data_IF_755925258275
#
_entry.id   IF_755925258275
#
_cell.length_a   1.000
_cell.length_b   1.000
_cell.length_c   1.000
_cell.angle_alpha   90.00
_cell.angle_beta   90.00
_cell.angle_gamma   90.00
#
_symmetry.space_group_name_H-M   'P 1'
#
loop_
_entity.id
_entity.type
_entity.pdbx_description
1 polymer ?
#
# COMPACT_ATOMS: atom_id res chain seq x y z
N UNK A 1 25.50 43.51 -9.50
CA UNK A 1 25.37 41.59 -9.53
C UNK A 1 24.35 41.53 -9.06
N UNK A 2 23.75 40.55 -10.35
CA UNK A 2 21.97 40.08 -9.48
C UNK A 2 22.27 38.89 -8.97
N UNK A 3 21.22 39.21 -7.68
CA UNK A 3 21.02 37.99 -6.57
C UNK A 3 20.42 36.61 -7.53
N UNK A 4 21.29 35.48 -6.87
CA UNK A 4 20.95 34.13 -7.70
C UNK A 4 19.18 33.78 -7.23
N UNK A 5 17.92 33.84 -8.18
CA UNK A 5 17.13 33.39 -8.05
C UNK A 5 16.90 32.20 -7.20
N UNK A 6 17.80 30.99 -6.86
CA UNK A 6 17.90 30.11 -6.41
C UNK A 6 17.58 30.03 -4.68
N UNK A 7 17.48 31.34 -4.23
CA UNK A 7 17.32 30.96 -2.84
C UNK A 7 16.31 31.24 -2.58
N UNK A 8 14.87 31.93 -3.12
CA UNK A 8 13.20 32.34 -2.17
C UNK A 8 12.64 30.83 -2.83
N UNK A 9 12.84 29.91 -3.77
CA UNK A 9 12.06 28.73 -3.93
C UNK A 9 12.87 27.44 -2.95
N UNK A 10 14.07 27.92 -2.24
CA UNK A 10 14.00 26.65 -1.48
C UNK A 10 13.56 27.25 0.00
N UNK A 11 13.77 28.28 0.26
CA UNK A 11 13.32 28.77 1.75
C UNK A 11 11.65 28.60 2.08
N UNK A 12 11.06 28.41 1.09
CA UNK A 12 9.68 27.87 1.16
C UNK A 12 9.73 26.11 1.56
N UNK A 13 10.25 25.73 0.70
CA UNK A 13 9.82 23.96 0.41
C UNK A 13 10.80 23.40 1.81
N UNK A 14 11.78 24.20 2.62
CA UNK A 14 12.27 24.18 3.87
C UNK A 14 12.17 24.58 5.38
N UNK A 15 10.67 25.00 4.74
CA UNK A 15 9.92 25.90 6.02
C UNK A 15 9.78 24.57 7.11
N UNK A 16 10.24 25.07 8.23
CA UNK A 16 9.80 23.72 9.32
C UNK A 16 8.45 23.51 9.25
N UNK A 17 7.29 24.17 8.77
CA UNK A 17 5.68 24.25 9.08
C UNK A 17 5.63 23.99 8.13
N UNK A 18 6.43 23.36 6.79
CA UNK A 18 5.57 22.31 5.68
C UNK A 18 5.98 21.06 6.02
N UNK A 19 6.86 20.40 6.69
CA UNK A 19 7.17 19.31 7.25
C UNK A 19 6.01 18.45 7.50
N UNK A 20 5.54 18.86 8.67
CA UNK A 20 4.16 18.21 9.24
C UNK A 20 3.44 17.81 8.02
N UNK A 21 3.28 18.62 7.04
CA UNK A 21 1.98 18.89 5.96
C UNK A 21 3.04 17.25 4.89
N UNK A 22 4.11 17.22 4.28
CA UNK A 22 5.14 16.47 3.62
C UNK A 22 4.57 15.03 4.30
N UNK A 23 5.02 15.37 5.43
CA UNK A 23 4.71 13.85 6.20
C UNK A 23 3.74 13.04 6.10
N UNK A 24 2.09 13.94 6.49
CA UNK A 24 1.36 13.44 6.27
C UNK A 24 0.75 13.19 5.06
N UNK A 25 0.79 13.85 4.09
CA UNK A 25 0.57 13.33 2.38
C UNK A 25 1.70 11.81 2.61
N UNK A 26 2.93 12.08 2.23
CA UNK A 26 3.75 11.33 2.25
C UNK A 26 3.26 10.07 2.84
N UNK A 27 2.85 9.52 3.77
CA UNK A 27 2.43 8.85 4.49
C UNK A 27 1.39 8.04 4.41
N UNK A 28 0.07 8.80 3.87
CA UNK A 28 -0.76 8.78 3.07
C UNK A 28 -0.94 8.41 1.52
N UNK A 29 -0.35 8.52 0.52
CA UNK A 29 -0.06 8.37 -0.28
C UNK A 29 0.93 7.26 -0.29
N UNK A 30 1.88 6.73 0.39
CA UNK A 30 2.28 5.19 0.33
C UNK A 30 1.53 4.33 1.49
N UNK A 31 0.37 4.66 2.28
CA UNK A 31 -0.70 3.72 2.63
C UNK A 31 -1.18 3.42 1.90
N UNK A 32 -1.73 4.46 1.05
CA UNK A 32 -3.33 4.07 0.76
C UNK A 32 -2.81 2.79 -0.64
N UNK A 33 -0.99 3.37 -1.20
CA UNK A 33 -0.46 2.59 -2.43
C UNK A 33 -0.76 1.06 -2.21
N UNK A 34 0.49 0.76 -0.59
CA UNK A 34 0.03 -0.10 -0.21
C UNK A 34 -0.99 -1.20 -0.31
N UNK A 35 -1.88 -0.15 0.63
CA UNK A 35 -3.42 -1.03 0.51
C UNK A 35 -4.02 -1.18 -0.55
N UNK A 36 -3.78 -0.58 -1.18
CA UNK A 36 -4.54 -0.65 -2.84
C UNK A 36 -3.82 -2.38 -3.34
N UNK A 37 -2.38 -2.25 -2.86
CA UNK A 37 -1.80 -3.67 -3.86
C UNK A 37 -2.15 -4.85 -2.95
N UNK A 38 -2.40 -4.33 -1.72
CA UNK A 38 -3.26 -5.71 -0.63
C UNK A 38 -4.30 -6.05 -1.47
N UNK A 39 -5.18 -5.26 -1.84
CA UNK A 39 -6.51 -5.47 -2.47
C UNK A 39 -6.10 -6.47 -3.77
N UNK A 40 -5.61 -5.75 -4.72
CA UNK A 40 -5.41 -6.31 -6.22
C UNK A 40 -4.93 -7.71 -5.83
N UNK A 41 -3.97 -8.08 -5.07
CA UNK A 41 -3.86 -9.54 -4.70
C UNK A 41 -4.79 -10.41 -4.03
N UNK A 42 -5.89 -9.90 -3.45
CA UNK A 42 -6.93 -10.84 -3.27
C UNK A 42 -7.55 -11.71 -3.96
N UNK A 43 -7.42 -13.21 -3.38
CA UNK A 43 -8.32 -14.18 -3.90
C UNK A 43 -9.33 -13.92 -4.58
N UNK A 44 -10.35 -12.91 -4.78
CA UNK A 44 -11.37 -12.91 -5.89
C UNK A 44 -10.87 -12.20 -6.80
N UNK A 45 -9.52 -11.79 -7.34
CA UNK A 45 -9.12 -10.82 -8.39
C UNK A 45 -8.95 -11.57 -9.70
N UNK A 46 -9.32 -11.99 -10.39
CA UNK A 46 -8.87 -12.60 -11.23
C UNK A 46 -7.89 -11.35 -12.27
N UNK A 47 -6.55 -11.84 -12.74
CA UNK A 47 -5.70 -10.78 -13.19
C UNK A 47 -5.25 -11.67 -14.73
N UNK A 48 -5.16 -12.92 -14.43
CA UNK A 48 -4.39 -13.82 -15.38
C UNK A 48 -5.48 -14.68 -16.36
N UNK A 49 -5.92 -15.11 -16.95
CA UNK A 49 -6.62 -16.08 -17.94
C UNK A 49 -5.85 -17.84 -17.62
N UNK A 50 -4.75 -17.83 -17.37
CA UNK A 50 -4.05 -18.72 -16.56
C UNK A 50 -4.56 -19.35 -15.94
N UNK A 51 -5.30 -18.56 -14.38
CA UNK A 51 -5.84 -18.89 -13.05
C UNK A 51 -6.99 -17.80 -12.78
N UNK A 52 -8.28 -18.59 -13.78
CA UNK A 52 -9.57 -17.87 -13.53
C UNK A 52 -9.97 -18.28 -12.28
N UNK A 53 -9.73 -18.88 -11.50
CA UNK A 53 -10.43 -19.52 -10.25
C UNK A 53 -9.60 -19.15 -9.47
N UNK A 54 -8.75 -18.30 -9.17
CA UNK A 54 -7.49 -17.50 -7.64
C UNK A 54 -8.21 -18.48 -6.62
N UNK A 55 -9.29 -18.67 -6.39
CA UNK A 55 -9.93 -19.01 -4.92
C UNK A 55 -9.58 -20.26 -4.32
N UNK A 56 -9.51 -21.05 -5.57
CA UNK A 56 -9.26 -22.27 -5.09
C UNK A 56 -7.71 -22.78 -4.20
N UNK A 57 -6.59 -21.51 -4.75
CA UNK A 57 -5.69 -22.24 -4.09
C UNK A 57 -5.52 -21.78 -1.97
N UNK A 58 -6.69 -21.17 -1.96
CA UNK A 58 -7.06 -21.09 -0.48
C UNK A 58 -7.23 -22.13 0.29
N UNK A 59 -6.93 -22.27 1.26
CA UNK A 59 -6.66 -23.68 2.05
C UNK A 59 -7.87 -23.25 3.41
N UNK A 60 -8.39 -24.18 3.97
CA UNK A 60 -9.34 -24.15 5.16
C UNK A 60 -8.56 -23.63 6.24
N UNK A 61 -7.51 -23.88 6.33
CA UNK A 61 -6.51 -23.38 8.04
C UNK A 61 -5.85 -22.06 7.47
N UNK A 62 -5.99 -21.24 6.27
CA UNK A 62 -5.42 -19.84 6.45
C UNK A 62 -6.19 -19.36 6.25
N UNK A 63 -6.09 -17.67 6.60
CA UNK A 63 -6.88 -16.67 6.83
C UNK A 63 -6.40 -15.52 5.48
N UNK A 64 -7.31 -15.61 4.65
CA UNK A 64 -7.44 -14.63 3.35
C UNK A 64 -7.93 -13.14 4.37
N UNK A 65 -7.82 -12.58 5.34
CA UNK A 65 -8.22 -11.61 5.68
C UNK A 65 -7.39 -10.42 6.39
N UNK A 66 -6.87 -9.37 6.48
CA UNK A 66 -5.84 -8.24 6.91
C UNK A 66 -5.66 -8.77 8.58
N UNK A 67 -6.86 -9.12 9.09
CA UNK A 67 -6.96 -9.20 10.57
C UNK A 67 -8.52 -9.80 10.99
N UNK A 68 -7.95 -11.41 11.52
CA UNK A 68 -9.41 -12.03 12.49
C UNK A 68 -9.28 -11.31 13.80
N UNK A 69 -10.53 -10.76 13.81
CA UNK A 69 -10.75 -10.71 15.64
C UNK A 69 -10.98 -11.94 16.34
N UNK A 70 -12.20 -12.55 15.92
CA UNK A 70 -12.81 -14.07 16.64
C UNK A 70 -12.01 -15.06 16.34
N UNK A 71 -11.62 -15.51 15.01
CA UNK A 71 -11.27 -16.63 14.06
C UNK A 71 -9.96 -16.72 14.16
N UNK A 72 -9.91 -18.07 14.88
CA UNK A 72 -8.13 -18.26 15.15
C UNK A 72 -7.79 -19.31 14.03
N UNK A 73 -6.59 -19.04 12.85
CA UNK A 73 -6.02 -19.63 11.76
C UNK A 73 -4.52 -19.88 11.86
N UNK A 74 -4.46 -21.12 11.68
CA UNK A 74 -2.91 -21.52 11.81
C UNK A 74 -1.77 -20.80 10.81
N UNK A 75 -2.54 -20.11 9.65
CA UNK A 75 -1.85 -19.50 8.88
C UNK A 75 -2.41 -18.06 8.39
N UNK A 76 -1.25 -17.44 7.65
CA UNK A 76 -2.17 -16.50 6.70
C UNK A 76 -2.06 -16.83 5.41
N UNK A 77 -2.88 -16.61 4.73
CA UNK A 77 -3.19 -16.78 2.84
C UNK A 77 -1.97 -15.24 2.37
N UNK A 78 -1.00 -16.07 1.67
CA UNK A 78 -0.64 -14.84 0.85
C UNK A 78 -0.17 -15.35 -0.81
N UNK A 79 -0.36 -14.46 -1.70
CA UNK A 79 -0.56 -14.95 -3.18
C UNK A 79 0.72 -14.70 -3.68
N UNK A 80 1.20 -15.82 -3.90
CA UNK A 80 2.77 -16.13 -4.44
C UNK A 80 2.83 -15.59 -6.15
N UNK A 81 1.92 -15.79 -6.92
CA UNK A 81 1.89 -15.99 -8.40
C UNK A 81 0.23 -15.36 -8.81
N UNK A 82 0.59 -14.76 -9.65
CA UNK A 82 -0.76 -13.78 -10.29
C UNK A 82 -1.03 -14.74 -11.68
#
# INVERSE_FOLDING_TARGET
>A
MPKPIRNSFMRNWWAVEAIPIYCVVGVTVLGCGWYLTRLARGPHVVWTKSNPTPWNEVKQDENVKMMAVNQKFDKSWTRDRL
#
